data_IF_396686276078
#
_entry.id   IF_396686276078
#
_cell.length_a   1.000
_cell.length_b   1.000
_cell.length_c   1.000
_cell.angle_alpha   90.00
_cell.angle_beta   90.00
_cell.angle_gamma   90.00
#
_symmetry.space_group_name_H-M   'P 1'
#
loop_
_entity.id
_entity.type
_entity.pdbx_description
1 polymer ?
#
# COMPACT_ATOMS: atom_id res chain seq x y z
N UNK A 1 21.74 2.80 20.32
CA UNK A 1 21.15 4.28 20.69
C UNK A 1 20.61 4.49 19.55
N UNK A 2 19.74 4.14 19.27
CA UNK A 2 18.52 4.50 17.70
C UNK A 2 19.03 5.70 16.93
N UNK A 3 19.33 5.12 15.52
CA UNK A 3 19.80 5.98 14.52
C UNK A 3 18.79 7.15 14.25
N UNK A 4 17.16 6.96 14.60
CA UNK A 4 16.36 8.41 14.34
C UNK A 4 15.71 7.73 15.41
N UNK A 5 14.76 8.73 15.63
CA UNK A 5 14.05 9.39 16.61
C UNK A 5 12.59 8.71 16.26
N UNK A 6 11.89 7.70 16.97
CA UNK A 6 10.26 7.16 16.74
C UNK A 6 9.39 8.13 16.03
N UNK A 7 9.25 9.61 16.63
CA UNK A 7 8.18 10.28 16.02
C UNK A 7 8.75 11.10 14.50
N UNK A 8 10.35 10.83 14.59
CA UNK A 8 10.27 11.01 13.00
C UNK A 8 10.14 10.10 12.05
N UNK A 9 9.86 9.02 12.27
CA UNK A 9 9.31 7.27 11.46
C UNK A 9 7.55 7.67 11.59
N UNK A 10 7.61 7.55 12.41
CA UNK A 10 6.00 8.01 12.79
C UNK A 10 5.24 8.71 12.06
N UNK A 11 5.95 10.08 11.97
CA UNK A 11 6.20 11.37 10.67
C UNK A 11 5.74 10.81 9.30
N UNK A 12 6.92 10.37 9.37
CA UNK A 12 6.94 9.62 7.76
C UNK A 12 5.92 8.44 7.26
N UNK A 13 6.17 7.57 8.00
CA UNK A 13 5.05 6.76 8.03
C UNK A 13 3.34 7.18 7.79
N UNK A 14 3.31 8.52 8.57
CA UNK A 14 1.67 9.18 8.15
C UNK A 14 1.92 9.75 7.10
N UNK A 15 3.00 10.63 6.36
CA UNK A 15 2.88 10.96 5.18
C UNK A 15 2.93 9.84 4.08
N UNK A 16 3.21 8.74 4.09
CA UNK A 16 3.64 7.65 3.22
C UNK A 16 1.62 6.84 3.52
N UNK A 17 1.22 7.05 4.20
CA UNK A 17 -0.50 6.61 4.41
C UNK A 17 -1.09 7.46 3.70
N UNK A 18 -1.08 8.51 3.42
CA UNK A 18 -1.58 9.68 3.25
C UNK A 18 -1.28 9.75 1.96
N UNK A 19 -0.51 10.11 1.15
CA UNK A 19 0.25 9.85 -0.04
C UNK A 19 -0.68 8.36 -1.01
N UNK A 20 -0.29 7.36 0.02
CA UNK A 20 -0.87 5.89 -0.45
C UNK A 20 -2.57 6.59 -0.98
N UNK A 21 -3.17 6.93 0.03
CA UNK A 21 -4.57 6.65 -0.57
C UNK A 21 -4.91 7.85 -1.33
N UNK A 22 -3.94 8.97 -1.68
CA UNK A 22 -4.44 9.68 -2.57
C UNK A 22 -3.93 9.43 -4.06
N UNK A 23 -3.09 8.55 -4.09
CA UNK A 23 -2.51 7.73 -5.25
C UNK A 23 -4.12 6.99 -5.58
N UNK A 24 -4.60 5.86 -4.69
CA UNK A 24 -5.60 5.54 -4.15
C UNK A 24 -7.14 6.09 -5.27
N UNK A 25 -7.06 6.84 -4.73
CA UNK A 25 -8.50 8.09 -5.34
C UNK A 25 -8.74 8.84 -6.40
N UNK A 26 -6.63 9.44 -6.84
CA UNK A 26 -6.87 10.23 -7.40
C UNK A 26 -6.35 9.76 -8.52
N UNK A 27 -5.83 8.47 -8.58
CA UNK A 27 -4.97 7.80 -9.93
C UNK A 27 -3.90 8.29 -10.15
N UNK A 28 -2.75 9.34 -9.29
CA UNK A 28 -1.71 9.90 -9.59
C UNK A 28 -1.19 8.85 -8.67
N UNK A 29 0.39 8.74 -8.57
CA UNK A 29 0.36 7.87 -7.81
C UNK A 29 2.11 8.78 -7.57
N UNK A 30 2.47 10.18 -7.65
CA UNK A 30 3.66 10.91 -7.96
C UNK A 30 3.79 10.96 -6.38
N UNK A 31 3.06 11.16 -6.02
CA UNK A 31 3.41 12.07 -4.23
C UNK A 31 3.81 10.52 -2.89
N UNK A 32 3.01 9.64 -3.82
CA UNK A 32 3.47 8.14 -3.07
C UNK A 32 5.07 7.79 -3.34
N UNK A 33 5.40 7.52 -4.58
CA UNK A 33 6.57 6.90 -4.92
C UNK A 33 7.73 7.99 -4.73
N UNK A 34 6.89 9.50 -4.39
CA UNK A 34 7.95 10.82 -3.35
C UNK A 34 8.77 9.90 -2.11
N UNK A 35 7.83 9.32 -1.43
CA UNK A 35 7.89 8.62 -0.43
C UNK A 35 8.96 7.65 -0.17
N UNK A 36 9.92 7.58 -1.54
CA UNK A 36 10.70 6.76 -1.91
C UNK A 36 12.13 6.87 -1.94
N UNK A 37 13.50 6.72 -1.77
CA UNK A 37 14.68 7.28 -1.70
C UNK A 37 14.76 6.83 -3.71
N UNK A 38 15.68 7.72 -4.13
CA UNK A 38 15.78 7.27 -6.14
C UNK A 38 16.16 5.76 -6.33
N UNK A 39 17.14 5.01 -5.28
CA UNK A 39 17.38 4.20 -5.23
C UNK A 39 16.27 2.78 -4.33
N UNK A 40 15.60 3.25 -4.38
CA UNK A 40 14.72 1.97 -2.90
C UNK A 40 14.44 0.82 -3.64
N UNK A 41 14.21 -0.36 -3.10
CA UNK A 41 13.76 -1.37 -3.29
C UNK A 41 12.57 -1.69 -2.94
N UNK A 42 11.69 -2.32 -3.87
CA UNK A 42 10.41 -2.11 -3.52
C UNK A 42 10.10 -4.22 -4.14
N UNK A 43 10.06 -5.02 -2.63
CA UNK A 43 10.04 -6.68 -3.09
C UNK A 43 8.27 -6.62 -2.87
N UNK A 44 7.22 -7.49 -4.04
CA UNK A 44 5.78 -7.38 -3.55
C UNK A 44 5.61 -8.91 -4.19
N UNK A 45 5.52 -9.91 -3.17
CA UNK A 45 5.79 -11.32 -2.75
C UNK A 45 4.66 -11.87 -4.35
N UNK A 46 3.55 -11.28 -4.79
CA UNK A 46 3.13 -11.89 -6.13
C UNK A 46 3.78 -11.39 -7.13
N UNK A 47 4.18 -9.95 -7.22
CA UNK A 47 4.61 -9.49 -8.34
C UNK A 47 6.34 -9.22 -8.96
N UNK A 48 6.76 -9.80 -7.91
CA UNK A 48 8.35 -9.69 -7.61
C UNK A 48 8.95 -8.06 -7.01
N UNK A 49 10.13 -8.45 -7.37
CA UNK A 49 11.18 -6.83 -7.06
C UNK A 49 11.46 -5.84 -8.57
N UNK A 50 11.39 -4.71 -7.58
CA UNK A 50 11.33 -3.23 -7.99
C UNK A 50 12.39 -2.91 -7.66
N UNK A 51 13.38 -2.11 -8.80
CA UNK A 51 14.33 -1.19 -8.28
C UNK A 51 14.78 -0.16 -8.86
N UNK A 52 14.77 1.04 -7.93
CA UNK A 52 14.55 2.76 -8.26
C UNK A 52 13.58 2.89 -8.24
N UNK A 53 13.09 4.22 -7.60
CA UNK A 53 11.90 4.76 -7.53
C UNK A 53 11.14 5.05 -8.94
N UNK A 54 11.48 5.38 -9.98
CA UNK A 54 11.15 5.41 -11.37
C UNK A 54 10.57 4.26 -11.59
N UNK A 55 10.49 2.97 -11.50
CA UNK A 55 10.37 1.80 -11.81
C UNK A 55 9.42 1.19 -10.65
N UNK A 56 9.51 1.72 -9.27
CA UNK A 56 8.30 1.48 -8.56
C UNK A 56 7.30 2.53 -8.84
N UNK A 57 7.47 3.32 -9.24
CA UNK A 57 6.26 4.51 -9.96
C UNK A 57 5.65 3.91 -10.89
N UNK A 58 6.05 3.46 -12.01
CA UNK A 58 5.74 2.63 -13.16
C UNK A 58 5.14 1.55 -13.26
N UNK A 59 5.62 0.40 -12.19
CA UNK A 59 5.10 -0.46 -11.85
C UNK A 59 3.71 -0.01 -11.15
N UNK A 60 3.33 0.38 -10.51
CA UNK A 60 2.39 0.83 -9.39
C UNK A 60 1.39 1.30 -10.26
N UNK A 61 2.07 2.68 -10.90
CA UNK A 61 0.93 3.08 -11.79
C UNK A 61 -0.25 2.20 -12.94
N UNK A 62 0.70 1.33 -13.45
CA UNK A 62 0.41 0.20 -14.50
C UNK A 62 -0.79 -0.42 -13.91
N UNK A 63 0.03 -0.86 -12.54
CA UNK A 63 -1.05 -1.91 -11.53
C UNK A 63 -1.89 -1.39 -11.26
N UNK A 64 -2.15 -0.22 -10.07
CA UNK A 64 -3.35 0.01 -9.38
C UNK A 64 -4.10 1.00 -10.14
N UNK A 65 -4.12 1.43 -10.97
CA UNK A 65 -4.47 2.05 -12.36
C UNK A 65 -5.52 1.00 -13.44
N UNK A 66 -5.23 -0.31 -13.47
CA UNK A 66 -5.72 -1.34 -14.37
C UNK A 66 -7.20 -1.47 -13.45
N UNK A 67 -8.16 -2.24 -14.19
CA UNK A 67 -9.22 -2.57 -13.51
C UNK A 67 -9.21 -4.22 -13.43
N UNK A 68 -9.59 -4.54 -12.07
CA UNK A 68 -9.93 -4.58 -10.85
C UNK A 68 -9.37 -4.00 -9.74
N UNK A 69 -8.23 -3.71 -9.71
CA UNK A 69 -7.44 -3.14 -9.05
C UNK A 69 -7.48 -1.57 -8.61
N UNK A 70 -7.99 -1.06 -9.93
CA UNK A 70 -8.05 0.59 -9.85
C UNK A 70 -9.70 0.82 -8.57
N UNK A 71 -10.73 -0.49 -8.66
CA UNK A 71 -11.44 -0.27 -7.70
C UNK A 71 -10.81 -0.48 -6.19
N UNK A 72 -9.68 -1.00 -6.03
CA UNK A 72 -8.87 -0.73 -4.29
C UNK A 72 -8.97 0.63 -4.09
N UNK A 73 -9.53 1.11 -3.34
CA UNK A 73 -9.49 2.80 -2.82
C UNK A 73 -8.72 3.12 -1.30
N UNK A 74 -8.57 2.11 -0.71
CA UNK A 74 -8.43 2.58 0.54
C UNK A 74 -7.10 1.40 1.15
N UNK A 75 -6.03 1.97 2.21
CA UNK A 75 -5.28 1.62 2.88
C UNK A 75 -5.35 0.93 4.51
N UNK A 76 -6.68 0.75 5.12
CA UNK A 76 -6.46 1.42 6.52
C UNK A 76 -5.12 0.69 7.27
N UNK A 77 -4.50 0.79 7.71
CA UNK A 77 -3.59 0.55 8.90
C UNK A 77 -4.67 0.20 10.38
N UNK A 78 -4.04 -1.62 10.43
CA UNK A 78 -5.20 -2.10 11.70
C UNK A 78 -3.88 -2.15 13.02
N UNK A 79 -2.80 -2.15 12.44
CA UNK A 79 -1.88 -1.96 13.47
C UNK A 79 -0.47 -1.79 12.45
N UNK A 80 0.58 -0.91 13.90
CA UNK A 80 2.42 -1.38 13.49
C UNK A 80 3.13 -1.21 14.71
N UNK A 81 4.17 -1.50 14.17
CA UNK A 81 4.95 -1.49 15.44
C UNK A 81 6.41 -1.07 14.57
N UNK A 82 6.92 -0.16 15.20
CA UNK A 82 8.60 -0.09 15.15
C UNK A 82 9.91 -0.15 15.11
N UNK A 83 10.67 -1.27 15.25
CA UNK A 83 12.20 -1.15 15.61
C UNK A 83 12.78 0.10 15.05
N UNK A 84 13.03 1.33 16.24
CA UNK A 84 14.04 2.20 16.40
C UNK A 84 15.14 2.09 15.78
N UNK A 85 16.30 1.33 16.08
CA UNK A 85 17.02 0.94 15.78
C UNK A 85 17.91 0.29 14.58
N UNK A 86 16.39 -0.43 13.55
CA UNK A 86 16.86 -0.65 12.58
C UNK A 86 16.34 0.44 11.34
N UNK A 87 15.21 1.40 11.71
CA UNK A 87 14.48 2.34 11.25
C UNK A 87 13.17 1.14 10.64
N UNK A 88 12.78 0.12 10.90
CA UNK A 88 11.76 -0.82 10.51
C UNK A 88 10.05 -0.32 10.97
N UNK A 89 9.46 0.09 9.91
CA UNK A 89 8.04 -0.52 10.22
C UNK A 89 7.32 -1.25 9.52
N UNK A 90 6.74 -1.83 10.36
CA UNK A 90 6.23 -3.25 10.58
C UNK A 90 4.62 -2.77 10.60
N UNK A 91 3.52 -3.03 9.49
CA UNK A 91 2.26 -3.06 10.10
C UNK A 91 1.43 -3.77 9.11
N UNK A 92 0.35 -4.23 9.74
CA UNK A 92 -0.77 -4.69 8.89
C UNK A 92 -1.54 -3.66 7.92
N UNK A 93 -1.94 -3.36 6.73
CA UNK A 93 -2.58 -2.59 6.10
C UNK A 93 -3.39 -3.86 5.42
N UNK A 94 -5.02 -3.01 5.40
CA UNK A 94 -5.76 -3.79 5.06
C UNK A 94 -6.01 -2.85 3.01
N UNK A 95 -5.83 -4.61 2.06
CA UNK A 95 -6.37 -3.57 0.78
C UNK A 95 -7.37 -3.63 0.73
N UNK A 96 -8.29 -2.55 0.42
CA UNK A 96 -9.80 -2.44 0.57
C UNK A 96 -10.11 -1.88 -0.40
N UNK A 97 -11.61 -2.79 -0.92
CA UNK A 97 -12.26 -1.98 -2.26
C UNK A 97 -13.09 -0.68 -1.77
N UNK A 98 -13.52 -0.35 -2.98
CA UNK A 98 -14.61 0.63 -2.69
C UNK A 98 -16.05 0.09 -1.93
N UNK A 99 -16.12 0.78 -1.40
CA UNK A 99 -17.41 0.55 -0.38
C UNK A 99 -18.42 0.74 -1.57
N UNK A 100 -19.52 -0.33 -1.42
CA UNK A 100 -20.52 -0.63 -2.42
C UNK A 100 -22.13 0.09 -1.46
N UNK A 101 -22.11 0.38 -0.33
CA UNK A 101 -22.75 0.86 0.43
C UNK A 101 -23.58 -0.46 0.85
N UNK A 102 -23.35 -1.68 0.71
CA UNK A 102 -24.22 -3.26 1.19
C UNK A 102 -24.07 -3.56 1.87
N UNK A 103 -23.62 -2.97 3.27
CA UNK A 103 -23.16 -3.36 4.60
C UNK A 103 -21.68 -4.28 4.44
N UNK A 104 -21.38 -4.63 3.89
CA UNK A 104 -20.06 -5.49 3.66
C UNK A 104 -18.78 -4.53 3.45
N UNK A 105 -17.70 -5.34 4.05
CA UNK A 105 -16.40 -4.29 3.40
C UNK A 105 -15.38 -5.60 3.12
N UNK A 106 -15.27 -4.69 1.72
CA UNK A 106 -14.29 -6.14 0.89
C UNK A 106 -13.33 -5.40 1.19
N UNK A 107 -11.82 -6.50 2.21
CA UNK A 107 -10.73 -6.16 2.33
C UNK A 107 -10.04 -7.60 2.54
N UNK A 108 -8.74 -7.55 1.56
CA UNK A 108 -7.45 -8.46 2.51
C UNK A 108 -6.60 -7.87 2.85
N UNK A 109 -6.00 -8.64 4.24
CA UNK A 109 -4.76 -8.15 4.87
C UNK A 109 -3.82 -8.27 4.36
N UNK A 110 -2.28 -7.08 4.10
CA UNK A 110 -1.35 -7.20 3.76
C UNK A 110 -0.29 -6.95 4.74
N UNK A 111 1.02 -7.31 4.81
CA UNK A 111 1.96 -7.19 5.60
C UNK A 111 3.03 -6.38 5.44
N UNK A 112 3.22 -4.84 5.31
CA UNK A 112 4.26 -4.19 5.18
C UNK A 112 5.53 -3.99 5.77
N UNK A 113 6.37 -3.97 5.25
CA UNK A 113 7.56 -3.86 5.79
C UNK A 113 8.30 -2.58 5.21
N UNK A 114 8.47 -1.57 5.71
CA UNK A 114 9.30 -0.55 5.77
C UNK A 114 10.71 -0.35 5.90
N UNK A 115 11.92 0.44 5.16
CA UNK A 115 12.78 0.60 6.20
C UNK A 115 13.28 2.34 5.63
N UNK A 116 13.19 2.80 6.82
CA UNK A 116 13.68 4.17 6.75
C UNK A 116 14.69 4.58 6.55
N UNK A 117 14.73 5.79 5.81
CA UNK A 117 16.04 6.43 5.25
C UNK A 117 16.43 7.32 5.78
N UNK A 118 16.04 7.95 6.47
CA UNK A 118 15.87 9.36 7.00
C UNK A 118 15.48 10.40 5.87
N UNK A 119 15.21 11.42 6.35
CA UNK A 119 14.37 12.84 5.32
C UNK A 119 13.28 12.52 4.94
N UNK A 120 12.21 11.72 5.72
CA UNK A 120 11.57 11.60 5.97
C UNK A 120 11.10 10.35 4.45
N UNK A 121 12.11 9.89 4.10
CA UNK A 121 11.97 8.74 2.60
C UNK A 121 12.16 7.42 2.93
N UNK A 122 11.94 6.35 2.85
CA UNK A 122 12.08 5.18 2.97
C UNK A 122 12.63 4.33 1.80
N UNK A 123 13.61 3.62 1.63
CA UNK A 123 14.79 2.62 0.79
C UNK A 123 14.50 1.45 0.71
N UNK A 124 13.21 0.69 1.70
CA UNK A 124 12.77 -0.39 1.14
C UNK A 124 11.15 -0.22 1.61
N UNK A 125 11.21 -1.09 0.65
CA UNK A 125 9.16 -1.71 0.98
C UNK A 125 9.16 -2.82 0.51
N UNK A 126 8.44 -3.66 1.63
CA UNK A 126 7.87 -5.12 1.16
C UNK A 126 6.48 -5.77 1.17
N UNK A 127 6.10 -6.35 0.90
CA UNK A 127 4.64 -6.31 0.86
C UNK A 127 4.18 -7.94 0.96
N UNK A 128 3.56 -8.73 1.85
CA UNK A 128 3.50 -9.78 1.64
C UNK A 128 1.92 -10.11 2.20
N UNK A 129 1.33 -10.73 1.39
CA UNK A 129 0.05 -11.12 1.76
C UNK A 129 -0.42 -12.76 0.73
N UNK A 130 -1.25 -13.37 0.60
CA UNK A 130 -2.34 -14.15 -0.17
C UNK A 130 -3.07 -14.00 -1.49
N UNK A 131 -2.36 -14.22 -2.81
CA UNK A 131 -2.88 -13.89 -4.09
C UNK A 131 -4.37 -14.00 -4.03
N UNK A 132 -4.28 -15.24 -3.63
CA UNK A 132 -4.88 -16.49 -3.95
C UNK A 132 -6.38 -15.43 -2.98
N UNK A 133 -6.60 -15.44 -1.96
CA UNK A 133 -7.60 -14.83 -0.91
C UNK A 133 -7.69 -13.68 -1.78
N UNK A 134 -6.88 -12.17 -1.83
CA UNK A 134 -6.96 -11.54 -2.84
C UNK A 134 -7.45 -11.58 -3.52
N UNK A 135 -7.20 -12.32 -4.50
CA UNK A 135 -8.23 -12.38 -6.15
C UNK A 135 -9.76 -12.71 -5.73
N UNK A 136 -10.06 -13.72 -4.35
CA UNK A 136 -11.43 -14.60 -3.84
C UNK A 136 -12.45 -13.25 -3.58
N UNK A 137 -11.35 -12.33 -2.96
CA UNK A 137 -12.02 -11.06 -1.95
C UNK A 137 -12.49 -10.20 -3.65
N UNK A 138 -11.77 -9.27 -4.02
CA UNK A 138 -12.06 -9.28 -5.87
C UNK A 138 -12.92 -9.19 -6.27
N UNK A 139 -12.49 -10.71 -6.66
CA UNK A 139 -14.13 -11.07 -7.28
C UNK A 139 -15.56 -11.06 -6.83
N UNK A 140 -15.83 -11.20 -5.40
CA UNK A 140 -16.87 -11.01 -4.61
C UNK A 140 -17.19 -9.78 -4.69
N UNK A 141 -16.33 -8.80 -4.72
CA UNK A 141 -16.87 -7.16 -4.27
C UNK A 141 -17.21 -6.85 -6.27
N UNK A 142 -16.55 -7.28 -6.91
CA UNK A 142 -17.33 -6.92 -8.24
C UNK A 142 -18.62 -7.93 -8.87
N UNK A 143 -18.60 -9.22 -8.52
CA UNK A 143 -20.11 -9.76 -8.28
C UNK A 143 -21.08 -9.15 -7.60
N UNK A 144 -20.66 -8.28 -6.42
CA UNK A 144 -21.91 -7.78 -5.39
C UNK A 144 -22.22 -6.36 -6.39
N UNK A 145 -20.68 -5.75 -6.64
CA UNK A 145 -21.46 -4.50 -7.56
C UNK A 145 -22.05 -4.44 -8.95
N UNK A 146 -22.15 -6.08 -9.61
CA UNK A 146 -22.70 -6.12 -10.90
C UNK A 146 -24.44 -6.47 -10.72
N UNK A 147 -24.41 -6.99 -9.35
CA UNK A 147 -25.93 -7.11 -8.61
C UNK A 147 -26.62 -5.81 -8.29
N UNK A 148 -25.70 -5.17 -7.42
CA UNK A 148 -26.49 -3.73 -7.27
C UNK A 148 -26.42 -2.81 -8.74
N UNK A 149 -25.75 -2.99 -9.03
CA UNK A 149 -26.05 -2.02 -10.52
C UNK A 149 -27.29 -2.60 -11.41
N UNK A 150 -27.24 -3.86 -11.69
CA UNK A 150 -28.37 -3.99 -12.13
C UNK A 150 -29.85 -4.00 -11.61
N UNK A 151 -30.30 -3.19 -10.58
CA UNK A 151 -31.51 -3.18 -9.59
C UNK A 151 -31.81 -1.61 -10.38
#
# INVERSE_FOLDING_TARGET
MSRWERLEIEHAFDHYQAAALKGAQTKDWTDWAACFTEDATYFEHHYGRFWGRDNIYTWITATMNKWPASEMTAFPVTWYTIDEDKGWVIAEVMNRMTDLGDGYIYQEPNITILHYAGNGVFKYEEDAYNPHNMGVTIGACIKAKKLLDAK
#
